data_IF_124441905289
#
_entry.id   IF_124441905289
#
_cell.length_a   1.000
_cell.length_b   1.000
_cell.length_c   1.000
_cell.angle_alpha   90.00
_cell.angle_beta   90.00
_cell.angle_gamma   90.00
#
_symmetry.space_group_name_H-M   'P 1'
#
loop_
_entity.id
_entity.type
_entity.pdbx_description
1 polymer ?
#
# COMPACT_ATOMS: atom_id res chain seq x y z
N UNK A 1 -17.37 1.70 18.55
CA UNK A 1 -17.57 1.92 16.89
C UNK A 1 -17.26 0.18 16.26
N UNK A 2 -18.15 -0.14 15.69
CA UNK A 2 -17.50 -1.48 14.99
C UNK A 2 -16.92 -1.23 13.93
N UNK A 3 -16.06 -2.35 13.56
CA UNK A 3 -15.40 -2.66 11.68
C UNK A 3 -16.68 -2.82 10.62
N UNK A 4 -18.11 -3.03 11.41
CA UNK A 4 -18.58 -3.62 10.60
C UNK A 4 -20.01 -2.18 10.03
N UNK A 5 -19.77 -0.91 10.83
CA UNK A 5 -20.64 -0.26 10.46
C UNK A 5 -20.79 0.80 9.33
N UNK A 6 -21.84 0.98 8.69
CA UNK A 6 -21.83 2.00 7.83
C UNK A 6 -21.26 3.18 8.05
N UNK A 7 -19.83 3.45 6.91
CA UNK A 7 -19.19 4.61 7.24
C UNK A 7 -17.85 4.73 7.65
N UNK A 8 -17.78 3.47 8.70
CA UNK A 8 -16.53 3.47 9.52
C UNK A 8 -15.60 3.33 8.43
N UNK A 9 -14.28 3.84 8.83
CA UNK A 9 -13.16 4.06 7.94
C UNK A 9 -12.30 2.43 7.90
N UNK A 10 -12.65 1.89 8.81
CA UNK A 10 -11.73 0.32 9.00
C UNK A 10 -12.28 -0.47 8.41
N UNK A 11 -13.54 -0.42 7.75
CA UNK A 11 -14.22 -1.35 6.86
C UNK A 11 -14.06 -1.33 5.79
N UNK A 12 -13.89 -0.18 4.85
CA UNK A 12 -13.16 -0.02 3.55
C UNK A 12 -11.87 -0.37 3.14
N UNK A 13 -10.86 0.31 4.16
CA UNK A 13 -9.86 -0.37 4.11
C UNK A 13 -9.00 -1.93 4.73
N UNK A 14 -9.71 -2.70 5.08
CA UNK A 14 -9.49 -3.91 5.32
C UNK A 14 -10.29 -4.28 4.22
N UNK A 15 -11.47 -4.09 3.59
CA UNK A 15 -11.71 -4.82 2.25
C UNK A 15 -10.74 -4.59 1.03
N UNK A 16 -10.56 -3.36 1.09
CA UNK A 16 -8.98 -2.95 -0.01
C UNK A 16 -7.96 -3.67 0.73
N UNK A 17 -7.33 -3.67 1.46
CA UNK A 17 -5.96 -4.58 2.21
C UNK A 17 -6.61 -6.25 1.43
N UNK A 18 -7.76 -6.94 2.24
CA UNK A 18 -8.04 -8.29 1.49
C UNK A 18 -8.13 -8.53 0.19
N UNK A 19 -9.02 -7.39 -1.09
CA UNK A 19 -8.90 -7.35 -2.15
C UNK A 19 -6.94 -7.37 -2.63
N UNK A 20 -5.97 -6.54 -2.05
CA UNK A 20 -4.83 -6.24 -2.73
C UNK A 20 -3.95 -7.61 -2.72
N UNK A 21 -4.44 -8.38 -1.22
CA UNK A 21 -3.42 -9.54 -0.67
C UNK A 21 -4.03 -10.68 -1.91
N UNK A 22 -5.12 -11.08 -1.99
CA UNK A 22 -5.59 -12.10 -3.20
C UNK A 22 -5.03 -11.64 -4.38
N UNK A 23 -4.82 -10.04 -4.42
CA UNK A 23 -4.29 -10.10 -6.41
C UNK A 23 -2.98 -10.09 -6.30
N UNK A 24 -2.46 -9.74 -4.92
CA UNK A 24 -0.77 -9.91 -5.05
C UNK A 24 -0.51 -11.69 -4.88
N UNK A 25 -1.41 -12.37 -3.85
CA UNK A 25 -0.96 -14.18 -4.14
C UNK A 25 -1.61 -14.32 -5.54
N UNK A 26 -2.31 -14.09 -6.29
CA UNK A 26 -2.47 -14.94 -7.52
C UNK A 26 -1.85 -14.33 -8.79
N UNK A 27 -1.03 -12.44 -8.65
CA UNK A 27 -0.15 -12.13 -9.47
C UNK A 27 1.22 -12.78 -9.20
N UNK A 28 1.47 -12.97 -7.84
CA UNK A 28 2.65 -13.54 -7.57
C UNK A 28 2.62 -15.11 -8.06
N UNK A 29 1.85 -16.09 -7.82
CA UNK A 29 1.36 -17.36 -8.43
C UNK A 29 1.97 -17.46 -9.78
N UNK A 30 1.01 -16.89 -10.17
CA UNK A 30 1.24 -16.94 -11.99
C UNK A 30 2.39 -16.50 -12.81
N UNK A 31 3.43 -14.78 -11.83
CA UNK A 31 4.34 -14.46 -12.51
C UNK A 31 5.42 -15.28 -12.26
N UNK A 32 5.39 -16.30 -11.14
CA UNK A 32 6.76 -16.75 -10.10
C UNK A 32 7.35 -15.75 -9.71
N UNK A 33 7.05 -14.45 -9.68
CA UNK A 33 7.81 -13.17 -8.93
C UNK A 33 6.97 -12.74 -7.43
N UNK A 34 8.00 -13.00 -6.12
CA UNK A 34 7.25 -13.05 -5.42
C UNK A 34 7.46 -11.38 -4.63
N UNK A 35 8.29 -10.91 -5.41
CA UNK A 35 8.36 -8.98 -4.53
C UNK A 35 7.04 -8.48 -4.93
N UNK A 36 5.88 -8.67 -5.73
CA UNK A 36 5.19 -7.47 -6.08
C UNK A 36 4.62 -6.94 -5.21
N UNK A 37 4.43 -7.34 -3.64
CA UNK A 37 4.22 -6.48 -2.15
C UNK A 37 5.37 -5.32 -2.46
N UNK A 38 6.74 -5.88 -2.55
CA UNK A 38 7.61 -4.70 -2.91
C UNK A 38 7.05 -3.48 -3.54
N UNK A 39 6.79 -3.76 -4.88
CA UNK A 39 6.32 -2.74 -6.00
C UNK A 39 5.02 -1.96 -5.46
N UNK A 40 4.02 -2.48 -4.69
CA UNK A 40 2.76 -1.73 -4.27
C UNK A 40 3.23 -1.24 -2.73
N UNK A 41 4.90 -1.19 -2.28
CA UNK A 41 4.77 -0.69 -1.05
C UNK A 41 4.90 0.55 -0.93
N UNK A 42 5.24 1.53 -2.20
CA UNK A 42 5.66 2.90 -2.40
C UNK A 42 3.63 3.32 -2.54
N UNK A 43 2.54 3.10 -3.04
CA UNK A 43 2.01 2.86 -3.58
C UNK A 43 0.26 2.92 -2.04
N UNK A 44 0.42 2.24 -1.33
CA UNK A 44 -0.58 1.74 -0.27
C UNK A 44 -0.87 2.21 0.17
N UNK A 45 0.31 2.94 1.17
CA UNK A 45 0.33 4.00 2.20
C UNK A 45 -0.27 4.98 1.54
N UNK A 46 0.44 5.29 0.53
CA UNK A 46 -0.48 6.56 0.08
C UNK A 46 -2.21 6.51 -0.02
N UNK A 47 -2.91 5.42 -0.75
CA UNK A 47 -4.51 5.09 -0.43
C UNK A 47 -5.07 5.35 0.52
N UNK A 48 -4.18 4.26 1.99
CA UNK A 48 -4.69 4.49 2.93
C UNK A 48 -5.09 5.50 3.55
N UNK A 49 -3.78 6.23 3.13
CA UNK A 49 -3.62 8.03 4.42
C UNK A 49 -4.82 8.83 3.13
N UNK A 50 -5.08 8.64 2.36
CA UNK A 50 -6.49 9.18 1.78
C UNK A 50 -7.71 8.26 1.97
N UNK A 51 -7.72 7.37 2.29
CA UNK A 51 -9.20 6.68 2.18
C UNK A 51 -9.29 7.06 3.71
N UNK A 52 -8.45 7.23 4.52
CA UNK A 52 -9.20 7.65 5.97
C UNK A 52 -9.15 9.52 6.02
N UNK A 53 -8.53 10.07 5.04
CA UNK A 53 -8.85 11.54 4.97
C UNK A 53 -10.27 11.84 4.12
N UNK A 54 -10.85 11.00 2.83
CA UNK A 54 -12.17 10.97 2.82
C UNK A 54 -13.02 10.45 3.62
N UNK A 55 -13.32 9.69 4.58
CA UNK A 55 -13.82 8.78 5.66
C UNK A 55 -14.09 9.85 6.75
N UNK A 56 -12.90 10.43 7.54
CA UNK A 56 -13.19 11.35 8.53
C UNK A 56 -13.43 12.58 8.38
N UNK A 57 -13.08 13.11 7.34
CA UNK A 57 -13.04 14.50 6.46
C UNK A 57 -14.42 14.99 5.17
N UNK A 58 -15.47 14.03 5.23
CA UNK A 58 -16.69 13.91 4.60
C UNK A 58 -16.70 15.94 4.94
N UNK A 59 -17.03 16.58 5.44
CA UNK A 59 -16.96 17.85 5.89
C UNK A 59 -15.85 18.30 5.54
N UNK A 60 -15.05 18.30 5.26
CA UNK A 60 -13.38 19.73 4.34
C UNK A 60 -14.04 19.94 3.01
N UNK A 61 -14.46 18.36 2.43
CA UNK A 61 -15.23 18.94 1.31
C UNK A 61 -16.40 19.58 1.16
N UNK A 62 -17.10 19.29 2.12
CA UNK A 62 -19.03 20.17 1.58
C UNK A 62 -18.73 21.15 2.81
N UNK A 63 -17.71 21.56 3.20
CA UNK A 63 -18.07 23.09 3.56
C UNK A 63 -18.54 22.57 5.21
N UNK A 64 -19.29 21.87 5.29
CA UNK A 64 -20.05 21.38 7.50
C UNK A 64 -19.07 21.94 8.36
N UNK A 65 -18.51 23.13 8.64
CA UNK A 65 -17.42 23.44 9.26
C UNK A 65 -17.65 23.04 10.73
N UNK A 66 -18.14 21.94 11.12
CA UNK A 66 -18.16 21.70 12.75
C UNK A 66 -16.82 21.04 13.19
N UNK A 67 -15.88 22.24 13.68
CA UNK A 67 -14.53 21.87 14.23
C UNK A 67 -15.07 21.43 15.53
N UNK A 68 -15.98 21.96 16.21
CA UNK A 68 -15.90 21.76 17.47
C UNK A 68 -15.99 19.99 18.01
N UNK A 69 -16.70 19.08 17.04
CA UNK A 69 -16.89 17.90 17.18
C UNK A 69 -16.36 16.83 16.22
N UNK A 70 -15.06 17.47 15.50
CA UNK A 70 -14.52 16.71 14.59
C UNK A 70 -13.13 16.38 15.33
N UNK A 71 -12.89 16.19 16.13
CA UNK A 71 -11.40 16.02 16.26
C UNK A 71 -9.88 15.21 16.06
N UNK A 72 -10.00 15.05 14.27
CA UNK A 72 -9.17 14.41 13.93
C UNK A 72 -8.70 15.38 12.67
N UNK A 73 -9.59 15.99 11.74
CA UNK A 73 -9.73 16.45 10.46
C UNK A 73 -8.38 16.99 9.74
N UNK A 74 -8.04 17.81 10.16
CA UNK A 74 -6.70 18.67 9.96
C UNK A 74 -5.47 17.75 10.38
N UNK A 75 -5.21 17.03 11.00
CA UNK A 75 -4.11 16.13 11.26
C UNK A 75 -4.09 14.63 10.24
N UNK A 76 -5.30 14.18 10.02
CA UNK A 76 -5.21 13.39 8.79
C UNK A 76 -5.11 13.47 7.32
N UNK A 77 -5.19 14.66 6.82
CA UNK A 77 -4.67 15.71 5.72
C UNK A 77 -3.10 15.57 5.75
N UNK A 78 -2.61 16.57 6.96
CA UNK A 78 -1.36 16.62 6.95
C UNK A 78 -0.72 15.36 7.20
N UNK A 79 -1.22 14.21 7.51
CA UNK A 79 -0.99 12.61 7.15
C UNK A 79 -0.98 12.06 6.11
N UNK A 80 -1.93 13.00 5.10
CA UNK A 80 -1.72 12.13 4.00
C UNK A 80 -0.78 12.88 2.96
N UNK A 81 -0.99 14.39 2.89
CA UNK A 81 0.26 14.93 2.45
C UNK A 81 1.72 14.41 2.70
N UNK A 82 2.32 14.30 3.55
CA UNK A 82 3.68 13.40 4.22
C UNK A 82 3.68 12.66 3.84
N UNK A 83 2.79 11.26 3.65
CA UNK A 83 2.52 10.09 3.11
C UNK A 83 2.90 10.09 1.59
N UNK A 84 1.69 10.85 0.81
CA UNK A 84 2.18 11.16 -0.40
C UNK A 84 3.63 11.54 -0.69
N UNK A 85 4.39 12.87 -0.49
CA UNK A 85 5.34 13.15 -0.52
C UNK A 85 6.75 11.90 -0.74
N UNK A 86 6.79 11.16 0.80
CA UNK A 86 7.81 10.10 0.69
C UNK A 86 6.83 8.93 -0.44
N UNK A 87 6.02 8.75 -0.46
CA UNK A 87 5.02 7.75 -1.58
C UNK A 87 6.15 8.10 -2.96
N UNK A 88 5.64 9.44 -3.70
CA UNK A 88 6.30 10.17 -4.65
C UNK A 88 8.26 9.37 -4.53
N UNK A 89 8.88 10.21 -3.17
CA UNK A 89 9.87 9.56 -3.26
C UNK A 89 10.61 8.35 -3.40
N UNK A 90 10.12 7.22 -2.74
CA UNK A 90 9.90 5.81 -2.81
C UNK A 90 10.10 5.69 -4.29
N UNK A 91 8.36 5.74 -5.21
CA UNK A 91 8.15 5.62 -6.31
C UNK A 91 9.48 6.12 -7.57
N UNK A 92 9.87 7.13 -7.45
CA UNK A 92 10.94 7.45 -7.71
C UNK A 92 12.22 7.01 -7.69
N UNK A 93 12.50 6.45 -6.74
CA UNK A 93 13.56 5.46 -5.92
C UNK A 93 13.57 4.39 -7.14
N UNK A 94 12.33 3.51 -6.75
CA UNK A 94 12.63 2.73 -7.41
C UNK A 94 12.14 2.20 -8.61
N UNK A 95 11.53 3.37 -8.88
CA UNK A 95 11.78 3.91 -11.20
C UNK A 95 13.01 3.47 -11.72
N UNK A 96 13.58 4.76 -10.86
CA UNK A 96 15.47 5.07 -11.12
C UNK A 96 16.10 3.55 -11.35
N UNK A 97 15.76 2.81 -10.46
CA UNK A 97 16.47 0.91 -10.25
C UNK A 97 15.88 0.08 -11.13
N UNK A 98 15.10 0.30 -12.21
CA UNK A 98 14.26 0.02 -12.90
C UNK A 98 13.25 -1.06 -12.51
N UNK A 99 13.03 -1.17 -11.45
CA UNK A 99 11.76 -1.82 -10.59
C UNK A 99 10.31 -1.64 -11.64
N UNK A 100 10.08 -0.99 -12.50
CA UNK A 100 8.59 -0.72 -13.35
C UNK A 100 9.08 -1.11 -14.39
N UNK A 101 9.53 -2.16 -15.12
CA UNK A 101 9.62 -2.93 -16.36
C UNK A 101 8.17 -3.05 -17.08
N UNK A 102 8.13 -2.74 -18.07
CA UNK A 102 6.43 -3.57 -18.62
C UNK A 102 6.82 -4.82 -19.29
N UNK A 103 5.39 -5.73 -18.91
CA UNK A 103 4.78 -5.40 -18.08
C UNK A 103 4.69 -5.14 -16.46
N UNK A 104 4.62 -4.21 -15.47
CA UNK A 104 4.24 -4.23 -14.90
C UNK A 104 4.25 -5.34 -13.45
N UNK A 105 3.83 -6.46 -13.83
CA UNK A 105 4.25 -7.70 -13.19
C UNK A 105 5.65 -8.25 -13.44
N UNK A 106 6.23 -7.59 -14.48
CA UNK A 106 7.93 -8.18 -14.95
C UNK A 106 8.36 -7.19 -14.54
N UNK A 107 9.43 -7.78 -13.70
CA UNK A 107 10.68 -6.89 -13.23
C UNK A 107 11.46 -8.23 -12.49
N UNK A 108 12.85 -7.16 -11.90
CA UNK A 108 13.94 -8.03 -11.23
C UNK A 108 13.30 -8.12 -9.97
N UNK A 109 13.23 -9.21 -9.35
CA UNK A 109 13.05 -9.52 -7.77
C UNK A 109 14.27 -9.03 -6.74
N UNK A 110 13.60 -9.03 -5.87
CA UNK A 110 14.87 -8.39 -4.53
C UNK A 110 16.01 -9.35 -4.66
N UNK A 111 16.90 -9.14 -4.44
CA UNK A 111 18.40 -9.89 -4.71
C UNK A 111 18.14 -10.94 -3.72
N UNK A 112 17.88 -10.71 -2.60
CA UNK A 112 17.62 -11.71 -1.30
C UNK A 112 17.23 -13.21 -2.07
N UNK A 113 16.21 -12.83 -2.87
CA UNK A 113 15.41 -14.30 -3.17
C UNK A 113 15.98 -14.89 -3.96
N UNK A 114 17.16 -14.44 -4.88
CA UNK A 114 18.23 -15.59 -5.25
C UNK A 114 18.96 -16.12 -4.11
N UNK A 115 19.42 -15.74 -3.20
CA UNK A 115 19.85 -16.28 -2.20
C UNK A 115 19.67 -16.89 -1.19
N UNK A 116 18.37 -16.60 -1.35
CA UNK A 116 17.52 -17.71 0.15
C UNK A 116 17.24 -19.15 -1.46
N UNK A 117 16.62 -18.80 -2.61
CA UNK A 117 16.61 -20.30 -3.54
C UNK A 117 18.06 -20.53 -3.73
N UNK A 118 18.96 -20.25 -3.95
CA UNK A 118 20.13 -20.82 -3.51
C UNK A 118 20.90 -21.39 -2.27
N UNK A 119 19.64 -21.61 -1.46
CA UNK A 119 20.12 -22.67 -0.05
C UNK A 119 21.30 -21.98 0.73
N UNK A 120 21.63 -20.11 0.11
CA UNK A 120 22.86 -20.11 1.59
C UNK A 120 22.30 -20.07 2.55
N UNK A 121 20.83 -19.90 3.28
CA UNK A 121 20.40 -19.52 4.34
C UNK A 121 19.29 -20.32 4.80
N UNK A 122 19.01 -21.24 4.33
CA UNK A 122 18.29 -22.88 4.40
C UNK A 122 18.73 -23.71 3.63
N UNK A 123 19.01 -24.85 4.28
CA UNK A 123 19.89 -25.65 2.98
C UNK A 123 18.62 -27.11 2.75
N UNK A 124 17.41 -27.20 3.36
CA UNK A 124 16.46 -27.46 2.75
C UNK A 124 15.70 -26.96 1.44
N UNK A 125 16.07 -25.97 1.53
CA UNK A 125 15.77 -25.17 -0.27
C UNK A 125 16.77 -25.38 -1.00
N UNK A 126 17.87 -25.93 -0.94
CA UNK A 126 18.82 -26.17 -2.14
C UNK A 126 18.43 -27.14 -2.50
N UNK A 127 17.68 -27.35 -4.01
CA UNK A 127 17.63 -28.36 -4.82
C UNK A 127 19.50 -28.87 -5.31
#
# INVERSE_FOLDING_TARGET
>A
EGIWTPGSPYRSTVLLNVCVMILVFVVSTMTGNYSQVDKLWSILPVVYAWMAVCENDYSVFHGENDYNNSGGGGRTLWMAIVSTIWGIRLTYNFARRGGYTWPPWAGEEDYRWNIIQSGGLVSILKN
#
